data_IF_422734274946
#
_entry.id   IF_422734274946
#
_cell.length_a   1.000
_cell.length_b   1.000
_cell.length_c   1.000
_cell.angle_alpha   90.00
_cell.angle_beta   90.00
_cell.angle_gamma   90.00
#
_symmetry.space_group_name_H-M   'P 1'
#
loop_
_entity.id
_entity.type
_entity.pdbx_description
1 polymer ?
#
# COMPACT_ATOMS: atom_id res chain seq x y z
N UNK A 1 14.50 14.66 -3.33
CA UNK A 1 15.14 13.15 -3.13
C UNK A 1 13.75 12.19 -2.98
N UNK A 2 13.80 10.93 -3.63
CA UNK A 2 12.54 10.34 -2.75
C UNK A 2 13.30 9.62 -1.95
N UNK A 3 12.10 9.79 -0.73
CA UNK A 3 12.09 9.00 0.38
C UNK A 3 11.66 8.18 1.29
N UNK A 4 10.19 8.42 0.20
CA UNK A 4 8.92 7.53 0.97
C UNK A 4 9.22 6.10 0.93
N UNK A 5 10.24 5.38 0.63
CA UNK A 5 10.55 3.95 0.89
C UNK A 5 11.87 3.86 1.14
N UNK A 6 12.56 4.33 1.75
CA UNK A 6 13.57 4.26 3.10
C UNK A 6 13.86 3.18 3.48
N UNK A 7 12.89 3.26 4.34
CA UNK A 7 12.20 2.31 5.44
C UNK A 7 11.73 1.06 4.87
N UNK A 8 12.56 0.27 4.26
CA UNK A 8 12.21 -1.00 3.55
C UNK A 8 11.44 -2.26 4.95
N UNK A 9 11.71 -1.87 6.51
CA UNK A 9 11.06 -2.74 7.09
C UNK A 9 10.08 -2.37 7.19
N UNK A 10 9.30 -1.31 6.85
CA UNK A 10 7.96 -0.93 7.26
C UNK A 10 7.16 -1.28 6.47
N UNK A 11 7.43 -1.53 5.72
CA UNK A 11 6.68 -2.22 4.40
C UNK A 11 6.46 -3.50 4.48
N UNK A 12 7.57 -4.30 4.39
CA UNK A 12 7.52 -6.01 4.70
C UNK A 12 6.89 -6.06 6.11
N UNK A 13 6.79 -5.69 7.06
CA UNK A 13 6.04 -5.78 8.00
C UNK A 13 4.62 -5.64 7.90
N UNK A 14 4.50 -3.94 7.37
CA UNK A 14 2.81 -3.85 6.53
C UNK A 14 1.97 -4.99 6.15
N UNK A 15 2.80 -5.87 4.89
CA UNK A 15 2.39 -6.63 4.01
C UNK A 15 2.62 -7.79 4.46
N UNK A 16 3.15 -8.29 5.92
CA UNK A 16 3.05 -9.12 6.96
C UNK A 16 1.54 -9.28 7.60
N UNK A 17 1.33 -7.41 8.31
CA UNK A 17 0.06 -7.69 9.28
C UNK A 17 -1.02 -7.75 8.23
N UNK A 18 -1.04 -7.46 6.94
CA UNK A 18 -2.07 -7.66 6.31
C UNK A 18 -2.40 -9.20 5.88
N UNK A 19 -1.31 -9.95 5.55
CA UNK A 19 -1.62 -11.48 4.95
C UNK A 19 -2.05 -12.17 6.04
N UNK A 20 -1.53 -11.24 7.81
CA UNK A 20 -1.95 -12.47 8.45
C UNK A 20 -3.40 -12.50 9.04
N UNK A 21 -3.74 -11.33 8.79
CA UNK A 21 -5.13 -10.45 9.18
C UNK A 21 -6.27 -11.51 7.85
N UNK A 22 -5.99 -11.97 6.92
CA UNK A 22 -6.51 -12.46 6.15
C UNK A 22 -6.62 -13.59 6.53
N UNK A 23 -5.41 -14.46 6.67
CA UNK A 23 -5.50 -15.68 6.92
C UNK A 23 -5.94 -16.26 8.11
N UNK A 24 -5.88 -15.62 9.78
CA UNK A 24 -6.33 -15.89 10.81
C UNK A 24 -6.97 -14.54 11.25
N UNK A 25 -8.20 -14.08 10.65
CA UNK A 25 -9.00 -13.21 11.35
C UNK A 25 -8.52 -13.17 12.60
N UNK A 26 -8.62 -12.34 13.73
CA UNK A 26 -8.80 -12.10 14.98
C UNK A 26 -8.57 -10.13 15.20
N UNK A 27 -9.23 -10.10 16.50
CA UNK A 27 -9.25 -8.60 16.82
C UNK A 27 -8.15 -7.80 16.59
N UNK A 28 -7.09 -8.33 17.43
CA UNK A 28 -5.43 -8.09 17.20
C UNK A 28 -5.05 -7.86 15.94
N UNK A 29 -5.24 -9.17 15.05
CA UNK A 29 -4.75 -9.29 13.54
C UNK A 29 -5.44 -7.80 12.70
N UNK A 30 -6.53 -8.01 12.89
CA UNK A 30 -7.43 -6.97 11.94
C UNK A 30 -6.81 -5.44 12.30
N UNK A 31 -7.00 -5.31 13.67
CA UNK A 31 -6.39 -3.96 14.37
C UNK A 31 -5.01 -3.80 13.86
N UNK A 32 -3.85 -4.83 13.94
CA UNK A 32 -2.52 -4.49 13.11
C UNK A 32 -2.66 -4.22 11.95
N UNK A 33 -3.69 -4.78 10.97
CA UNK A 33 -3.65 -4.67 9.59
C UNK A 33 -4.08 -3.28 8.95
N UNK A 34 -5.24 -2.98 10.26
CA UNK A 34 -5.26 -1.26 9.63
C UNK A 34 -4.52 -0.55 10.31
N UNK A 35 -4.26 -0.60 11.14
CA UNK A 35 -2.90 0.75 12.05
C UNK A 35 -2.22 0.25 11.15
N UNK A 36 -1.28 -0.71 11.19
CA UNK A 36 0.40 -0.71 11.07
C UNK A 36 0.48 -1.37 9.77
N UNK A 37 -0.52 -2.43 8.62
CA UNK A 37 -0.64 -2.11 8.07
C UNK A 37 -0.72 -1.21 7.17
N UNK A 38 -2.05 -1.16 6.89
CA UNK A 38 -2.52 -0.37 5.56
C UNK A 38 -2.27 0.94 6.27
N UNK A 39 -2.22 1.45 7.40
CA UNK A 39 -2.54 2.82 7.91
C UNK A 39 -0.65 3.37 7.52
N UNK A 40 0.20 2.61 7.43
CA UNK A 40 1.63 2.91 7.21
C UNK A 40 1.89 3.09 5.60
N UNK A 41 1.03 1.68 4.98
CA UNK A 41 0.88 2.03 3.39
C UNK A 41 0.35 3.18 2.69
N UNK A 42 -1.16 3.58 3.65
CA UNK A 42 -1.62 5.12 2.79
C UNK A 42 -0.29 6.31 3.04
N UNK A 43 0.15 6.09 4.56
CA UNK A 43 1.18 7.41 4.43
C UNK A 43 2.24 7.70 4.09
N UNK A 44 3.03 6.45 3.32
CA UNK A 44 4.03 6.27 2.86
C UNK A 44 3.39 6.73 1.05
N UNK A 45 2.55 6.08 0.90
CA UNK A 45 2.47 6.41 -0.89
C UNK A 45 1.81 7.72 -0.82
N UNK A 46 0.76 8.86 0.14
CA UNK A 46 0.61 9.69 0.32
C UNK A 46 1.96 10.54 0.18
N UNK A 47 3.28 10.27 0.89
CA UNK A 47 4.67 11.44 0.44
C UNK A 47 5.15 10.97 -0.20
N UNK A 48 4.66 10.02 -0.96
CA UNK A 48 5.39 9.46 -2.69
C UNK A 48 4.91 10.07 -3.77
N UNK A 49 3.33 10.30 -3.60
CA UNK A 49 2.59 11.64 -3.97
C UNK A 49 3.13 12.85 -4.65
N UNK A 50 3.42 13.42 -3.06
CA UNK A 50 3.57 14.61 -3.26
C UNK A 50 5.46 14.80 -3.56
N UNK A 51 6.20 13.94 -3.43
CA UNK A 51 7.24 13.62 -4.48
C UNK A 51 7.15 14.00 -5.31
N UNK A 52 6.68 12.58 -6.02
CA UNK A 52 6.23 12.62 -7.57
C UNK A 52 5.83 14.24 -8.15
N UNK A 53 4.83 14.97 -7.09
CA UNK A 53 4.21 16.55 -7.70
C UNK A 53 4.95 17.55 -7.67
N UNK A 54 6.19 17.78 -6.66
CA UNK A 54 7.04 18.38 -6.40
C UNK A 54 8.66 18.22 -7.84
N UNK A 55 8.37 16.71 -7.91
CA UNK A 55 9.47 16.47 -9.44
C UNK A 55 8.46 16.79 -10.50
N UNK A 56 7.31 17.07 -10.44
CA UNK A 56 6.70 17.46 -11.75
C UNK A 56 6.37 16.24 -12.74
N UNK A 57 6.64 14.95 -12.24
CA UNK A 57 6.17 13.93 -12.39
C UNK A 57 4.96 13.14 -12.10
N UNK A 58 3.96 13.56 -11.37
CA UNK A 58 2.73 12.85 -10.90
C UNK A 58 1.94 12.62 -12.02
N UNK A 59 1.56 13.58 -12.88
CA UNK A 59 0.71 13.34 -13.89
C UNK A 59 0.98 11.77 -14.84
N UNK A 60 2.58 11.50 -14.71
CA UNK A 60 2.84 10.03 -15.44
C UNK A 60 1.97 8.38 -14.78
N UNK A 61 2.14 8.75 -13.41
CA UNK A 61 1.57 8.00 -12.12
C UNK A 61 0.06 8.10 -11.46
N UNK A 62 -0.41 9.38 -11.58
CA UNK A 62 -1.33 9.28 -10.66
C UNK A 62 -2.40 8.23 -10.81
N UNK A 63 -2.91 7.89 -12.09
CA UNK A 63 -4.13 6.66 -12.13
C UNK A 63 -3.47 5.57 -11.43
N UNK A 64 -2.16 5.22 -11.76
CA UNK A 64 -1.70 3.90 -10.74
C UNK A 64 -1.60 4.41 -9.39
N UNK A 65 -1.40 5.44 -8.64
CA UNK A 65 -1.25 5.99 -7.47
C UNK A 65 -2.95 5.68 -6.79
N UNK A 66 -4.02 6.13 -7.61
CA UNK A 66 -5.01 5.92 -7.30
C UNK A 66 -5.80 4.82 -7.28
N UNK A 67 -5.44 3.95 -7.96
CA UNK A 67 -5.55 2.35 -8.09
C UNK A 67 -4.76 2.05 -7.02
N UNK A 68 -4.18 2.38 -6.44
CA UNK A 68 -3.57 1.65 -5.35
C UNK A 68 -4.01 1.94 -4.44
N UNK A 69 -4.40 3.43 -4.14
CA UNK A 69 -4.65 3.52 -2.71
C UNK A 69 -5.92 3.26 -3.10
N UNK A 70 -6.92 2.99 -3.82
CA UNK A 70 -8.26 2.21 -3.76
C UNK A 70 -8.22 0.75 -3.30
N UNK A 71 -7.25 0.17 -3.78
CA UNK A 71 -6.64 -1.25 -3.05
C UNK A 71 -6.61 -1.26 -1.91
N UNK A 72 -5.83 -0.44 -0.92
CA UNK A 72 -5.65 0.14 0.16
C UNK A 72 -7.19 0.36 1.12
N UNK A 73 -7.94 1.18 0.39
CA UNK A 73 -9.37 1.35 1.12
C UNK A 73 -10.30 0.28 0.85
N UNK A 74 -10.64 -0.67 -0.04
CA UNK A 74 -11.02 -1.73 -0.41
C UNK A 74 -10.77 -2.60 0.86
N UNK A 75 -8.79 -2.65 1.51
CA UNK A 75 -9.01 -4.18 2.00
C UNK A 75 -8.92 -3.27 3.93
N UNK A 76 -9.17 -1.94 3.78
CA UNK A 76 -9.74 -1.10 5.05
C UNK A 76 -10.81 -1.38 5.14
N UNK A 77 -12.18 -1.48 4.48
CA UNK A 77 -13.36 -1.50 4.49
C UNK A 77 -13.16 -3.52 4.75
N UNK A 78 -12.96 -4.12 4.00
CA UNK A 78 -13.18 -5.74 4.18
C UNK A 78 -12.37 -5.84 5.38
N UNK A 79 -11.53 -4.80 6.11
CA UNK A 79 -11.03 -5.46 7.70
C UNK A 79 -12.11 -4.58 8.43
N UNK A 80 -13.22 -4.14 8.55
CA UNK A 80 -13.98 -3.05 9.57
C UNK A 80 -15.33 -3.75 8.69
N UNK A 81 -15.90 -4.57 8.50
CA UNK A 81 -16.61 -5.24 8.71
C UNK A 81 -17.44 -5.34 7.58
N UNK A 82 -16.72 -5.62 6.17
CA UNK A 82 -16.97 -6.03 5.05
C UNK A 82 -18.43 -5.77 4.14
N UNK A 83 -18.57 -4.31 4.09
CA UNK A 83 -19.73 -4.02 2.87
C UNK A 83 -20.22 -4.54 2.54
N UNK A 84 -19.34 -5.01 0.99
CA UNK A 84 -19.14 -5.27 -0.25
C UNK A 84 -19.23 -6.93 -0.19
N UNK A 85 -18.98 -7.76 0.62
CA UNK A 85 -19.19 -9.23 0.92
C UNK A 85 -18.09 -9.70 -0.04
N UNK A 86 -17.00 -9.09 -0.08
CA UNK A 86 -15.43 -9.43 -0.55
C UNK A 86 -14.94 -11.37 0.06
N UNK A 87 -14.61 -11.89 -0.63
CA UNK A 87 -14.22 -13.42 -0.09
C UNK A 87 -12.88 -13.12 0.69
N UNK A 88 -12.04 -14.26 1.47
CA UNK A 88 -10.73 -13.99 1.36
C UNK A 88 -10.29 -14.62 0.56
N UNK A 89 -10.40 -15.02 -0.93
CA UNK A 89 -9.65 -14.80 -2.36
C UNK A 89 -9.49 -13.40 -2.78
N UNK A 90 -10.73 -12.68 -2.65
CA UNK A 90 -10.59 -11.37 -3.07
C UNK A 90 -9.52 -10.10 -2.74
N UNK A 91 -9.63 -10.55 -1.10
CA UNK A 91 -8.63 -9.92 -0.34
C UNK A 91 -7.20 -10.34 -0.14
N UNK A 92 -7.29 -11.14 -0.49
CA UNK A 92 -5.48 -12.07 -1.03
C UNK A 92 -5.46 -11.50 -2.60
N UNK A 93 -6.47 -11.11 -3.60
CA UNK A 93 -6.00 -10.56 -4.86
C UNK A 93 -5.61 -9.14 -4.19
N UNK A 94 -6.17 -8.66 -3.39
CA UNK A 94 -5.92 -6.95 -3.58
C UNK A 94 -4.33 -7.23 -2.55
N UNK A 95 -4.33 -8.12 -1.64
CA UNK A 95 -2.94 -7.85 -1.05
C UNK A 95 -1.71 -8.24 -1.68
N UNK A 96 -2.17 -8.90 -3.10
CA UNK A 96 -1.01 -9.23 -3.57
C UNK A 96 -0.69 -8.49 -4.56
N UNK A 97 -1.88 -7.38 -4.96
CA UNK A 97 -1.46 -6.15 -6.32
C UNK A 97 -0.95 -5.48 -5.25
N UNK A 98 -0.79 -5.20 -4.37
CA UNK A 98 -0.47 -4.06 -2.95
C UNK A 98 0.86 -4.46 -3.11
N UNK A 99 1.45 -5.77 -2.52
CA UNK A 99 3.27 -6.42 -2.74
C UNK A 99 3.69 -6.35 -4.38
N UNK A 100 2.87 -5.84 -5.16
CA UNK A 100 3.76 -6.28 -6.47
C UNK A 100 3.72 -4.67 -6.86
N UNK A 101 2.88 -3.96 -6.86
CA UNK A 101 2.73 -2.60 -7.59
C UNK A 101 3.81 -2.20 -6.67
N UNK A 102 3.77 -2.43 -5.18
CA UNK A 102 5.24 -1.33 -4.40
C UNK A 102 6.63 -1.88 -5.08
N UNK A 103 7.01 -3.04 -5.63
CA UNK A 103 8.06 -3.13 -6.28
C UNK A 103 8.15 -2.49 -7.34
N UNK A 104 7.46 -1.69 -8.50
CA UNK A 104 7.34 -1.23 -9.15
C UNK A 104 7.40 -0.02 -8.53
N UNK A 105 7.19 0.72 -8.39
CA UNK A 105 7.22 2.25 -7.22
C UNK A 105 8.23 2.01 -6.70
N UNK A 106 8.70 1.06 -5.74
CA UNK A 106 10.12 1.46 -5.47
C UNK A 106 10.69 1.46 -6.37
N UNK A 107 11.42 0.48 -7.80
CA UNK A 107 12.35 0.66 -8.73
C UNK A 107 11.92 2.13 -9.66
N UNK A 108 10.91 2.57 -9.67
CA UNK A 108 10.29 3.87 -9.84
C UNK A 108 11.13 4.86 -9.47
N UNK A 109 11.08 5.16 -8.11
CA UNK A 109 11.36 5.97 -7.14
C UNK A 109 13.31 5.89 -7.08
N UNK A 110 13.39 4.78 -7.45
CA UNK A 110 15.19 4.64 -7.59
C UNK A 110 15.55 5.38 -8.58
N UNK A 111 14.91 4.76 -9.83
CA UNK A 111 15.10 5.55 -11.33
C UNK A 111 15.33 6.72 -11.30
N UNK A 112 14.13 7.47 -10.94
CA UNK A 112 13.92 9.11 -11.18
C UNK A 112 14.81 9.96 -9.84
N UNK A 113 15.24 9.33 -8.82
CA UNK A 113 16.38 9.43 -8.23
C UNK A 113 17.73 9.58 -8.84
N UNK A 114 17.88 8.56 -9.77
CA UNK A 114 19.10 7.89 -10.29
C UNK A 114 19.35 9.29 -11.72
N UNK A 115 18.64 9.67 -12.07
CA UNK A 115 18.15 10.59 -13.33
C UNK A 115 18.00 11.85 -13.01
N UNK A 116 18.63 12.17 -11.69
CA UNK A 116 18.84 13.62 -10.97
C UNK A 116 20.08 14.16 -10.44
#
# INVERSE_FOLDING_TARGET
MFTAFNERNDFSYAFEKIRNAISAPGENNVYAATELGLGILLRKYEQFRRELDVAGELGNWEYDLDTYNHCIAVLQRYFTGNPSGLTVRDARIYSQYLQTEHKGFVKLAEELAADR
#
